data_IF_131411355703
#
_entry.id   IF_131411355703
#
_cell.length_a   1.000
_cell.length_b   1.000
_cell.length_c   1.000
_cell.angle_alpha   90.00
_cell.angle_beta   90.00
_cell.angle_gamma   90.00
#
_symmetry.space_group_name_H-M   'P 1'
#
loop_
_entity.id
_entity.type
_entity.pdbx_description
1 polymer ?
#
# COMPACT_ATOMS: atom_id res chain seq x y z
N UNK A 1 -32.05 -4.97 -17.24
CA UNK A 1 -32.08 -5.12 -15.88
C UNK A 1 -30.78 -4.18 -15.33
N UNK A 2 -30.57 -3.20 -15.27
CA UNK A 2 -29.31 -2.63 -15.08
C UNK A 2 -28.58 -3.05 -13.93
N UNK A 3 -27.59 -3.65 -13.96
CA UNK A 3 -26.93 -4.08 -12.97
C UNK A 3 -26.55 -3.24 -12.08
N UNK A 4 -26.95 -3.10 -10.64
CA UNK A 4 -26.25 -1.79 -9.97
C UNK A 4 -24.92 -1.72 -9.73
N UNK A 5 -23.74 -1.27 -10.10
CA UNK A 5 -22.37 -1.57 -10.23
C UNK A 5 -22.34 -1.24 -8.33
N UNK A 6 -22.02 -1.57 -7.47
CA UNK A 6 -21.43 -1.64 -6.47
C UNK A 6 -20.01 -1.48 -6.65
N UNK A 7 -19.58 0.05 -7.16
CA UNK A 7 -18.61 0.21 -7.26
C UNK A 7 -17.35 -0.33 -6.12
N UNK A 8 -17.85 0.01 -5.36
CA UNK A 8 -17.25 -0.15 -3.51
C UNK A 8 -17.95 -0.57 -2.69
N UNK A 9 -16.78 -1.41 -1.92
CA UNK A 9 -17.27 -2.26 -0.40
C UNK A 9 -16.76 -1.63 0.55
N UNK A 10 -17.85 -1.10 1.61
CA UNK A 10 -17.23 -0.54 2.55
C UNK A 10 -17.90 -1.32 3.71
N UNK A 11 -16.54 -1.29 4.61
CA UNK A 11 -16.64 -2.08 5.91
C UNK A 11 -15.71 -1.07 6.87
N UNK A 12 -17.31 -0.81 8.23
CA UNK A 12 -16.58 0.37 9.02
C UNK A 12 -17.34 0.47 10.51
N UNK A 13 -15.98 0.05 11.44
CA UNK A 13 -16.42 -0.37 12.82
C UNK A 13 -17.23 -1.67 12.67
N UNK A 14 -16.75 -2.49 12.53
CA UNK A 14 -17.12 -4.15 12.64
C UNK A 14 -15.50 -4.84 12.99
N UNK A 15 -15.85 -5.41 14.12
CA UNK A 15 -15.00 -6.32 14.58
C UNK A 15 -15.09 -7.97 13.93
N UNK A 16 -13.70 -8.34 13.20
CA UNK A 16 -14.02 -9.08 12.64
C UNK A 16 -12.69 -10.55 13.32
N UNK A 17 -13.64 -11.48 14.12
CA UNK A 17 -13.04 -12.65 14.21
C UNK A 17 -12.46 -13.80 13.14
N UNK A 18 -12.88 -13.29 11.86
CA UNK A 18 -12.49 -13.40 10.65
C UNK A 18 -12.39 -12.53 9.24
N UNK A 19 -11.79 -12.30 8.83
CA UNK A 19 -11.85 -11.83 7.69
C UNK A 19 -12.78 -12.56 5.87
N UNK A 20 -13.83 -12.02 5.98
CA UNK A 20 -14.65 -13.15 5.31
C UNK A 20 -14.04 -12.74 3.32
N UNK A 21 -13.00 -13.40 3.39
CA UNK A 21 -12.51 -13.23 1.87
C UNK A 21 -13.35 -13.79 0.57
N UNK A 22 -13.97 -14.80 1.35
CA UNK A 22 -14.96 -15.56 0.07
C UNK A 22 -15.77 -14.90 -0.26
N UNK A 23 -16.60 -14.15 0.46
CA UNK A 23 -18.12 -13.23 0.37
C UNK A 23 -16.99 -11.83 -0.25
N UNK A 24 -15.79 -11.14 -0.05
CA UNK A 24 -15.55 -10.31 -0.83
C UNK A 24 -15.08 -10.91 -2.32
N UNK A 25 -14.70 -11.77 -2.73
CA UNK A 25 -14.01 -12.47 -3.41
C UNK A 25 -15.43 -12.11 -4.63
N UNK A 26 -16.68 -13.16 -4.01
CA UNK A 26 -17.97 -13.07 -4.64
C UNK A 26 -18.26 -11.54 -5.23
N UNK A 27 -18.06 -11.19 -4.33
CA UNK A 27 -18.63 -9.34 -4.63
C UNK A 27 -17.81 -8.79 -5.84
N UNK A 28 -16.31 -8.91 -5.53
CA UNK A 28 -15.49 -8.67 -6.87
C UNK A 28 -15.98 -9.11 -7.72
N UNK A 29 -15.94 -10.56 -7.77
CA UNK A 29 -16.20 -11.19 -9.35
C UNK A 29 -17.48 -11.27 -9.65
N UNK A 30 -18.56 -11.09 -8.99
CA UNK A 30 -20.03 -10.90 -9.45
C UNK A 30 -20.66 -9.70 -9.72
N UNK A 31 -20.26 -9.04 -8.52
CA UNK A 31 -21.21 -8.12 -8.33
C UNK A 31 -20.08 -6.62 -8.95
N UNK A 32 -18.91 -6.69 -9.54
CA UNK A 32 -18.32 -5.66 -10.37
C UNK A 32 -17.55 -4.76 -9.22
N UNK A 33 -17.89 -5.00 -7.51
CA UNK A 33 -16.77 -4.28 -7.26
C UNK A 33 -15.62 -4.63 -7.42
N UNK A 34 -14.93 -2.82 -7.20
CA UNK A 34 -13.48 -2.65 -7.72
C UNK A 34 -12.57 -1.62 -6.10
N UNK A 35 -13.39 -1.42 -5.53
CA UNK A 35 -13.00 -0.06 -4.23
C UNK A 35 -13.39 -1.44 -2.87
N UNK A 36 -11.85 -1.44 -2.24
CA UNK A 36 -12.50 -2.38 -0.81
C UNK A 36 -12.20 -0.81 0.14
N UNK A 37 -13.02 -0.49 1.00
CA UNK A 37 -13.37 0.25 2.06
C UNK A 37 -13.07 -0.40 3.13
N UNK A 38 -11.65 -0.33 4.09
CA UNK A 38 -11.72 -0.77 5.49
C UNK A 38 -11.78 0.14 6.54
N UNK A 39 -12.40 0.75 7.53
CA UNK A 39 -12.19 1.72 8.52
C UNK A 39 -12.47 1.55 10.33
N UNK A 40 -12.47 1.75 10.94
CA UNK A 40 -12.64 2.39 12.57
C UNK A 40 -12.40 1.11 12.67
N UNK A 41 -11.79 -0.30 12.61
CA UNK A 41 -11.51 -1.16 13.38
C UNK A 41 -10.24 -2.38 12.75
N UNK A 42 -9.89 -2.98 13.99
CA UNK A 42 -8.22 -3.64 13.90
C UNK A 42 -8.27 -4.71 12.55
N UNK A 43 -7.27 -4.88 12.31
CA UNK A 43 -7.45 -5.97 11.42
C UNK A 43 -5.90 -6.91 11.04
N UNK A 44 -6.03 -7.90 10.62
CA UNK A 44 -4.56 -8.61 10.33
C UNK A 44 -4.07 -7.76 9.16
N UNK A 45 -2.96 -7.28 9.19
CA UNK A 45 -2.27 -6.59 7.97
C UNK A 45 -1.80 -7.44 6.88
N UNK A 46 -1.71 -8.56 6.98
CA UNK A 46 -1.95 -9.47 6.07
C UNK A 46 -3.05 -9.96 5.40
N UNK A 47 -4.14 -9.70 5.75
CA UNK A 47 -5.46 -10.33 5.08
C UNK A 47 -5.51 -9.52 4.10
N UNK A 48 -5.44 -8.05 3.75
CA UNK A 48 -5.81 -7.80 2.51
C UNK A 48 -4.70 -8.73 1.32
N UNK A 49 -3.79 -8.80 1.39
CA UNK A 49 -2.60 -9.34 0.16
C UNK A 49 -3.54 -10.85 0.00
N UNK A 50 -4.32 -11.10 0.18
CA UNK A 50 -5.07 -12.59 -0.56
C UNK A 50 -5.12 -12.47 -1.80
N UNK A 51 -4.75 -13.34 -2.53
CA UNK A 51 -4.64 -13.49 -4.11
C UNK A 51 -6.28 -13.21 -4.64
N UNK A 52 -6.92 -13.73 -4.07
CA UNK A 52 -8.69 -13.54 -4.39
C UNK A 52 -8.94 -12.29 -4.63
N UNK A 53 -8.14 -11.66 -4.22
CA UNK A 53 -8.38 -10.02 -3.88
C UNK A 53 -7.71 -9.14 -5.12
N UNK A 54 -6.93 -9.77 -6.04
CA UNK A 54 -6.19 -9.40 -7.04
C UNK A 54 -6.91 -8.42 -8.24
N UNK A 55 -8.11 -8.36 -8.24
CA UNK A 55 -8.95 -7.46 -9.22
C UNK A 55 -9.49 -6.28 -8.81
N UNK A 56 -9.32 -5.53 -7.53
CA UNK A 56 -9.64 -4.52 -7.27
C UNK A 56 -8.66 -3.71 -7.41
N UNK A 57 -8.94 -2.61 -7.99
CA UNK A 57 -8.67 -1.01 -8.02
C UNK A 57 -8.18 -0.25 -7.24
N UNK A 58 -8.72 -0.08 -5.98
CA UNK A 58 -8.68 0.93 -4.95
C UNK A 58 -8.81 0.26 -3.59
N UNK A 59 -7.94 0.23 -2.71
CA UNK A 59 -8.23 0.02 -1.09
C UNK A 59 -8.03 1.19 -0.57
N UNK A 60 -9.08 1.13 0.33
CA UNK A 60 -8.67 1.99 1.71
C UNK A 60 -8.58 1.71 3.00
N UNK A 61 -7.44 1.91 3.87
CA UNK A 61 -7.43 1.30 5.33
C UNK A 61 -7.22 2.59 5.74
N UNK A 62 -8.61 2.98 6.23
CA UNK A 62 -8.43 3.86 7.11
C UNK A 62 -8.61 4.16 8.79
N UNK A 63 -7.68 4.37 9.87
CA UNK A 63 -8.28 3.88 10.79
C UNK A 63 -8.45 2.44 11.30
N UNK A 64 -7.65 1.82 10.74
CA UNK A 64 -7.31 0.32 11.19
C UNK A 64 -5.97 -0.07 12.03
N UNK A 65 -5.00 0.56 13.00
CA UNK A 65 -4.13 0.78 13.63
C UNK A 65 -3.02 0.19 13.28
N UNK A 66 -2.43 0.59 11.65
CA UNK A 66 -1.64 0.34 10.87
C UNK A 66 -0.10 0.90 11.61
N UNK A 67 0.49 0.30 12.15
CA UNK A 67 1.51 0.51 12.52
C UNK A 67 3.48 0.49 11.17
N UNK A 68 3.13 -0.27 10.67
CA UNK A 68 3.81 -0.60 9.31
C UNK A 68 3.43 -0.54 7.75
N UNK A 69 3.66 -0.76 6.49
CA UNK A 69 3.62 -0.71 5.53
C UNK A 69 2.39 -2.16 5.53
N UNK A 70 1.45 -2.16 5.32
CA UNK A 70 0.84 -3.50 4.34
C UNK A 70 1.73 -4.56 3.53
N UNK A 71 1.83 -5.63 3.61
CA UNK A 71 2.74 -6.31 2.32
C UNK A 71 1.02 -6.63 1.04
N UNK A 72 1.07 -5.81 0.10
CA UNK A 72 0.17 -5.81 -0.67
C UNK A 72 0.51 -6.70 -1.79
N UNK A 73 1.42 -7.63 -2.37
CA UNK A 73 2.69 -7.64 -3.18
C UNK A 73 1.10 -8.52 -4.31
N UNK A 74 0.28 -8.84 -3.76
CA UNK A 74 -0.63 -9.84 -4.53
C UNK A 74 -1.69 -8.98 -5.70
N UNK A 75 -1.85 -7.56 -5.05
CA UNK A 75 -2.74 -6.72 -5.44
C UNK A 75 -2.22 -5.69 -6.31
N UNK A 76 -1.63 -6.86 -7.77
CA UNK A 76 -0.91 -6.26 -8.74
C UNK A 76 -1.37 -4.88 -9.70
N UNK A 77 -2.86 -4.98 -9.30
CA UNK A 77 -4.16 -4.32 -10.18
C UNK A 77 -4.30 -2.66 -9.09
N UNK A 78 -3.66 -2.96 -8.42
CA UNK A 78 -4.13 -1.41 -6.99
C UNK A 78 -3.82 -0.47 -7.80
N UNK A 79 -4.56 0.69 -8.17
CA UNK A 79 -4.41 2.33 -8.68
C UNK A 79 -3.94 3.27 -7.64
N UNK A 80 -5.18 3.23 -6.65
CA UNK A 80 -5.08 3.43 -5.21
C UNK A 80 -4.69 3.01 -4.02
N UNK A 81 -4.12 3.54 -3.21
CA UNK A 81 -3.91 3.25 -1.77
C UNK A 81 -4.26 4.08 -0.88
N UNK A 82 -5.23 4.22 -0.23
CA UNK A 82 -4.82 4.98 1.19
C UNK A 82 -4.88 4.22 2.37
N UNK A 83 -3.67 4.82 3.34
CA UNK A 83 -3.26 4.45 4.77
C UNK A 83 -3.18 5.32 5.93
N UNK A 84 -4.54 6.45 5.67
CA UNK A 84 -5.00 8.02 5.83
C UNK A 84 -4.95 7.50 7.62
N UNK A 85 -5.03 8.07 8.61
CA UNK A 85 -5.24 8.20 10.01
C UNK A 85 -4.29 7.08 10.99
N UNK A 86 -3.43 6.34 10.39
CA UNK A 86 -3.01 5.03 10.98
C UNK A 86 -1.42 5.89 11.69
N UNK A 87 -0.89 4.66 12.01
CA UNK A 87 0.52 5.16 13.07
C UNK A 87 1.59 4.69 12.35
N UNK A 88 1.88 4.74 10.92
CA UNK A 88 3.18 4.29 10.11
C UNK A 88 3.74 5.65 10.40
N UNK A 89 5.24 5.22 11.23
CA UNK A 89 6.49 5.89 11.35
C UNK A 89 7.41 5.63 10.52
N UNK A 90 7.57 4.66 9.46
CA UNK A 90 8.49 4.57 8.64
C UNK A 90 7.79 3.64 7.37
N UNK A 91 8.23 4.42 6.25
CA UNK A 91 7.53 3.93 5.00
C UNK A 91 8.74 2.28 4.54
N UNK A 92 8.67 1.64 5.20
CA UNK A 92 9.73 0.16 4.35
C UNK A 92 9.09 -0.40 3.83
N UNK A 93 9.64 -0.36 2.45
CA UNK A 93 9.00 -0.80 1.30
C UNK A 93 9.56 -2.36 0.65
N UNK A 94 10.51 -3.30 1.64
CA UNK A 94 11.03 -4.00 1.59
C UNK A 94 9.89 -5.68 1.04
N UNK A 95 8.52 -5.83 1.66
CA UNK A 95 7.85 -6.98 1.55
C UNK A 95 7.04 -6.62 0.60
N UNK A 96 7.55 -5.09 -0.77
CA UNK A 96 7.25 -4.96 -2.09
C UNK A 96 7.78 -5.27 -3.21
N UNK A 97 9.25 -5.93 -3.04
CA UNK A 97 10.17 -6.54 -3.51
C UNK A 97 9.41 -8.27 -3.95
N UNK A 98 9.42 -8.40 -5.36
CA UNK A 98 9.21 -10.24 -5.56
C UNK A 98 10.73 -10.90 -5.57
N UNK A 99 10.51 -11.72 -4.40
CA UNK A 99 12.18 -12.71 -4.30
C UNK A 99 12.89 -13.00 -5.00
N UNK A 100 11.98 -13.55 -6.04
CA UNK A 100 12.68 -14.26 -7.27
C UNK A 100 13.88 -13.22 -8.22
N UNK A 101 12.80 -12.10 -8.74
CA UNK A 101 13.38 -11.11 -9.72
C UNK A 101 13.73 -10.11 -8.91
N UNK A 102 13.60 -9.73 -7.98
CA UNK A 102 13.90 -8.43 -7.29
C UNK A 102 12.59 -7.04 -7.82
N UNK A 103 12.15 -7.08 -8.54
CA UNK A 103 11.23 -6.32 -8.73
C UNK A 103 10.02 -5.93 -7.90
N UNK A 104 10.09 -4.26 -7.93
CA UNK A 104 8.68 -4.24 -7.42
C UNK A 104 7.31 -4.54 -8.18
N UNK A 105 6.68 -4.48 -7.02
CA UNK A 105 5.13 -5.65 -7.20
C UNK A 105 4.04 -4.53 -7.04
N UNK A 106 4.36 -3.42 -7.06
CA UNK A 106 3.59 -2.65 -7.34
C UNK A 106 3.43 -1.33 -8.66
N UNK A 107 3.24 -2.21 -9.98
CA UNK A 107 3.60 -1.20 -10.74
C UNK A 107 2.36 -0.52 -12.09
N UNK A 108 1.27 -0.58 -11.38
CA UNK A 108 -0.29 0.17 -11.57
C UNK A 108 -0.51 1.77 -10.38
N UNK A 109 0.36 1.61 -9.36
CA UNK A 109 -0.54 2.50 -8.50
C UNK A 109 0.19 3.87 -8.80
N UNK A 110 -0.82 4.99 -8.79
CA UNK A 110 -0.83 6.48 -8.74
C UNK A 110 -0.92 6.94 -8.19
N UNK A 111 -1.29 6.77 -6.77
CA UNK A 111 -1.60 7.35 -5.89
C UNK A 111 -1.36 6.75 -4.36
N UNK A 112 -0.54 7.02 -3.41
CA UNK A 112 -0.28 6.63 -2.23
C UNK A 112 -0.83 7.52 -0.87
N UNK A 113 -2.06 7.68 -0.29
CA UNK A 113 -2.11 8.32 0.56
C UNK A 113 -1.54 7.80 2.13
N UNK A 114 -0.65 8.41 2.60
CA UNK A 114 -0.11 8.20 3.73
C UNK A 114 -0.74 9.36 5.18
N UNK A 115 -1.73 10.35 4.71
CA UNK A 115 -1.99 11.28 5.67
C UNK A 115 -2.39 10.87 6.54
N UNK A 116 -1.79 11.74 7.91
CA UNK A 116 -2.26 12.01 8.94
C UNK A 116 -1.31 10.51 9.36
N UNK A 117 -0.47 9.91 9.00
CA UNK A 117 0.23 9.15 9.98
C UNK A 117 1.87 10.00 10.47
N UNK A 118 2.57 9.26 11.25
CA UNK A 118 3.75 10.50 11.83
C UNK A 118 5.16 9.30 11.18
N UNK A 119 4.80 10.02 9.57
CA UNK A 119 5.90 9.37 8.48
C UNK A 119 6.75 10.32 8.89
N UNK A 120 7.88 10.00 9.41
CA UNK A 120 9.18 10.55 9.56
C UNK A 120 10.40 9.92 8.63
N UNK A 121 10.37 8.92 7.81
CA UNK A 121 11.01 8.25 6.89
C UNK A 121 10.61 7.26 6.01
N UNK A 122 11.22 7.54 4.48
CA UNK A 122 10.89 6.51 3.78
C UNK A 122 11.90 6.31 3.27
N UNK A 123 11.53 4.48 2.37
CA UNK A 123 12.42 3.97 1.74
C UNK A 123 13.23 4.71 0.80
N UNK A 124 14.75 4.80 0.02
CA UNK A 124 15.01 5.28 -0.93
C UNK A 124 14.75 4.40 -2.23
N UNK A 125 14.09 3.27 -1.96
CA UNK A 125 14.16 2.71 -3.78
C UNK A 125 12.42 2.58 -3.80
N UNK A 126 11.36 3.60 -2.58
CA UNK A 126 10.31 4.32 -3.32
C UNK A 126 10.20 3.83 -4.37
N UNK A 127 11.16 4.74 -5.90
CA UNK A 127 11.16 4.75 -7.37
C UNK A 127 10.96 3.06 -7.95
N UNK A 128 11.64 2.16 -7.30
CA UNK A 128 12.10 0.70 -7.86
C UNK A 128 10.69 0.17 -7.13
N UNK A 129 9.99 0.19 -5.93
CA UNK A 129 8.63 -0.58 -5.68
C UNK A 129 7.56 0.11 -6.93
N UNK A 130 7.14 1.25 -7.27
CA UNK A 130 6.12 2.05 -7.31
C UNK A 130 6.67 2.73 -9.02
N UNK A 131 6.79 1.81 -10.09
CA UNK A 131 6.94 2.14 -11.53
C UNK A 131 6.24 2.35 -12.26
N UNK A 132 5.39 2.90 -12.19
CA UNK A 132 4.03 4.15 -12.42
C UNK A 132 4.17 5.86 -11.59
N UNK A 133 5.26 5.80 -10.98
CA UNK A 133 5.73 7.13 -10.26
C UNK A 133 4.34 7.88 -9.63
N UNK A 134 3.86 7.40 -8.84
CA UNK A 134 2.45 7.77 -7.99
C UNK A 134 2.67 9.26 -7.37
N UNK A 135 1.89 9.64 -7.17
CA UNK A 135 1.53 11.19 -6.34
C UNK A 135 1.75 10.80 -4.83
N UNK A 136 2.28 10.76 -3.53
CA UNK A 136 1.85 10.54 -2.60
C UNK A 136 1.82 11.48 -2.05
N UNK A 137 0.88 11.18 -0.98
CA UNK A 137 0.08 12.93 -0.26
C UNK A 137 0.42 12.02 1.01
N UNK A 138 0.87 13.02 1.93
CA UNK A 138 1.55 13.10 3.47
C UNK A 138 1.14 13.40 4.33
N UNK A 139 0.45 14.78 3.82
CA UNK A 139 -0.67 15.77 4.44
C UNK A 139 -1.36 16.62 3.42
N UNK A 140 -2.32 17.35 4.11
CA UNK A 140 -2.87 18.52 2.82
C UNK A 140 -2.08 19.54 2.26
N UNK A 141 -0.98 19.67 2.86
CA UNK A 141 -0.47 20.81 2.35
C UNK A 141 1.51 19.95 1.62
N UNK A 142 1.59 18.61 1.70
CA UNK A 142 3.24 17.60 1.81
C UNK A 142 2.07 17.27 0.69
N UNK A 143 2.97 17.25 -1.07
CA UNK A 143 2.34 15.92 -1.98
C UNK A 143 3.48 15.91 -2.36
N UNK A 144 3.71 14.47 -3.22
CA UNK A 144 5.39 14.02 -2.98
C UNK A 144 5.05 13.49 -4.74
N UNK A 145 5.47 14.23 -6.17
CA UNK A 145 5.44 13.64 -7.14
C UNK A 145 6.41 12.59 -7.59
N UNK A 146 6.51 11.27 -7.70
CA UNK A 146 7.23 10.61 -7.73
C UNK A 146 7.95 10.69 -9.22
N UNK A 147 7.15 11.18 -10.18
CA UNK A 147 7.75 11.47 -11.58
C UNK A 147 9.09 12.32 -11.48
N UNK A 148 9.31 13.30 -10.62
CA UNK A 148 10.00 14.42 -10.56
C UNK A 148 11.43 13.33 -10.28
N UNK A 149 12.54 13.88 -10.07
CA UNK A 149 14.15 13.43 -10.54
C UNK A 149 14.42 12.70 -8.70
N UNK A 150 14.77 12.38 -8.49
CA UNK A 150 14.97 11.68 -6.85
C UNK A 150 15.49 12.74 -5.99
N UNK A 151 16.49 13.53 -6.74
CA UNK A 151 17.05 15.00 -5.96
C UNK A 151 15.94 15.69 -5.43
N UNK A 152 14.84 16.00 -6.90
CA UNK A 152 13.59 17.18 -5.96
C UNK A 152 13.01 16.26 -5.17
N UNK A 153 12.61 14.83 -5.25
CA UNK A 153 11.75 13.87 -4.31
C UNK A 153 12.46 14.55 -3.03
N UNK A 154 13.75 14.15 -3.00
CA UNK A 154 14.76 14.31 -1.72
C UNK A 154 14.66 15.32 -1.41
N UNK A 155 14.32 16.79 -1.75
CA UNK A 155 14.09 18.12 -1.43
C UNK A 155 12.82 18.21 -1.03
N UNK A 156 11.63 17.82 -1.53
CA UNK A 156 10.13 17.75 -1.17
C UNK A 156 10.08 16.91 0.73
N UNK A 157 11.02 15.94 0.31
CA UNK A 157 10.45 14.98 1.74
C UNK A 157 11.66 15.64 2.75
N UNK A 158 12.22 16.70 2.31
CA UNK A 158 13.21 16.92 3.71
C UNK A 158 12.64 18.24 4.37
N UNK A 159 11.95 19.19 2.95
CA UNK A 159 10.96 19.99 3.83
C UNK A 159 10.16 20.11 4.29
N UNK A 160 9.76 18.61 4.52
CA UNK A 160 8.35 18.03 5.31
C UNK A 160 9.12 17.31 6.54
N UNK A 161 10.10 17.30 6.56
CA UNK A 161 10.73 16.49 7.85
C UNK A 161 10.96 15.23 8.01
N UNK A 162 11.30 14.97 6.47
CA UNK A 162 10.87 13.41 6.39
C UNK A 162 12.44 13.18 5.68
N UNK A 163 13.28 11.84 6.48
CA UNK A 163 14.15 11.32 6.03
C UNK A 163 13.87 10.34 4.41
N UNK A 164 14.80 10.36 3.68
CA UNK A 164 14.86 9.25 2.81
C UNK A 164 16.15 8.17 2.95
N UNK A 165 15.70 7.03 3.38
CA UNK A 165 16.55 6.56 4.27
C UNK A 165 17.11 5.20 3.37
N UNK A 166 18.57 4.46 2.85
CA UNK A 166 18.89 3.65 2.16
C UNK A 166 18.22 2.21 2.91
N UNK A 167 18.17 1.25 2.52
CA UNK A 167 18.03 0.24 3.36
C UNK A 167 19.22 -0.17 3.67
N UNK A 168 18.80 -0.97 5.16
CA UNK A 168 19.91 -1.86 5.74
C UNK A 168 20.33 -2.78 5.30
N UNK A 169 21.31 -2.97 4.46
CA UNK A 169 22.06 -3.72 3.48
C UNK A 169 22.16 -5.03 4.18
N UNK A 170 22.06 -5.25 5.43
CA UNK A 170 22.62 -6.30 6.25
C UNK A 170 21.33 -7.84 6.24
N UNK A 171 20.32 -7.03 6.38
CA UNK A 171 19.07 -7.59 5.77
C UNK A 171 18.89 -8.03 4.46
N UNK A 172 19.80 -8.02 3.74
CA UNK A 172 19.93 -8.02 2.21
C UNK A 172 20.30 -9.84 1.71
N UNK A 173 21.20 -10.48 3.01
CA UNK A 173 21.89 -11.49 2.58
C UNK A 173 20.46 -12.63 3.44
N UNK A 174 19.67 -12.27 4.15
CA UNK A 174 18.61 -13.42 4.66
C UNK A 174 17.85 -14.16 3.32
N UNK A 175 17.60 -13.66 2.12
CA UNK A 175 16.74 -13.71 1.42
C UNK A 175 17.75 -14.69 0.18
N UNK A 176 18.36 -14.76 0.18
CA UNK A 176 20.00 -15.14 -0.73
C UNK A 176 19.25 -16.90 -0.63
N UNK A 177 19.30 -17.63 -1.03
CA UNK A 177 18.84 -19.55 -1.58
C UNK A 177 20.39 -19.53 -1.16
N UNK A 178 20.55 -19.71 -0.42
CA UNK A 178 21.71 -21.08 -0.26
C UNK A 178 21.96 -22.26 -1.17
N UNK A 179 22.69 -21.59 -2.15
CA UNK A 179 23.22 -22.33 -3.12
C UNK A 179 24.18 -23.38 -2.66
N UNK A 180 23.87 -24.82 -2.57
CA UNK A 180 24.56 -25.56 -2.37
C UNK A 180 25.59 -26.24 -3.49
#
# INVERSE_FOLDING_TARGET
MSKSKLPTLEVSGFDFDHIPIEAWKFLIDHCGVKELSISKTTIDIAAPNHSDLCNIVALYLVDVGLTEMPCLSNLTSLEWLCLKDNQIGYVNLQSYFDAETGNGTMPKLKYLDLSRNPVSKIDARIKEVFTSKPLIILSEEVMVDLSLPLSDVKHELKDADIELVEPDLVSQMDWMPVTD
#
